data_IF_188144302782
#
_entry.id   IF_188144302782
#
_cell.length_a   1.000
_cell.length_b   1.000
_cell.length_c   1.000
_cell.angle_alpha   90.00
_cell.angle_beta   90.00
_cell.angle_gamma   90.00
#
_symmetry.space_group_name_H-M   'P 1'
#
loop_
_entity.id
_entity.type
_entity.pdbx_description
1 polymer ?
#
# COMPACT_ATOMS: atom_id res chain seq x y z
N UNK A 1 -34.68 35.65 21.38
CA UNK A 1 -34.38 34.22 22.07
C UNK A 1 -33.59 34.57 20.60
N UNK A 2 -32.24 34.54 20.24
CA UNK A 2 -31.37 34.37 19.89
C UNK A 2 -31.17 33.02 19.11
N UNK A 3 -30.79 32.87 17.85
CA UNK A 3 -30.48 30.85 17.37
C UNK A 3 -29.41 31.40 16.30
N UNK A 4 -28.87 30.84 17.29
CA UNK A 4 -27.12 30.43 16.53
C UNK A 4 -27.36 29.36 15.80
N UNK A 5 -27.24 29.34 14.55
CA UNK A 5 -26.95 27.80 13.70
C UNK A 5 -24.91 27.69 13.50
N UNK A 6 -24.90 26.84 14.45
CA UNK A 6 -23.33 25.58 14.69
C UNK A 6 -23.26 25.70 13.42
N UNK A 7 -21.78 26.19 12.98
CA UNK A 7 -21.34 25.50 11.80
C UNK A 7 -20.56 24.19 11.78
N UNK A 8 -21.48 23.57 11.12
CA UNK A 8 -21.15 21.87 10.42
C UNK A 8 -19.62 21.88 9.95
N UNK A 9 -18.72 22.43 10.04
CA UNK A 9 -17.58 22.10 9.37
C UNK A 9 -17.63 20.24 9.43
N UNK A 10 -18.17 20.03 8.24
CA UNK A 10 -17.42 18.57 7.86
C UNK A 10 -16.29 18.57 7.34
N UNK A 11 -15.02 18.16 8.18
CA UNK A 11 -13.80 18.03 7.54
C UNK A 11 -13.59 16.46 6.65
N UNK A 12 -14.34 16.68 5.90
CA UNK A 12 -13.66 15.59 5.10
C UNK A 12 -12.25 15.10 5.04
N UNK A 13 -11.55 13.96 6.14
CA UNK A 13 -10.08 14.53 5.80
C UNK A 13 -10.18 13.41 4.60
N UNK A 14 -9.69 13.88 3.50
CA UNK A 14 -9.24 13.71 2.25
C UNK A 14 -8.06 12.75 2.69
N UNK A 15 -8.04 11.40 1.96
CA UNK A 15 -7.08 10.52 1.88
C UNK A 15 -5.79 11.35 2.18
N UNK A 16 -4.57 11.26 2.35
CA UNK A 16 -3.77 11.35 2.26
C UNK A 16 -3.08 11.36 1.16
N UNK A 17 -2.30 12.13 -0.52
CA UNK A 17 -2.26 11.83 -1.75
C UNK A 17 -1.04 11.01 -1.41
N UNK A 18 -1.56 9.33 -2.18
CA UNK A 18 -0.93 8.16 -2.72
C UNK A 18 -0.29 8.92 -3.83
N UNK A 19 0.05 10.23 -4.33
CA UNK A 19 0.45 10.59 -5.89
C UNK A 19 1.30 11.40 -5.83
N UNK A 20 2.15 11.59 -5.26
CA UNK A 20 3.62 12.46 -5.00
C UNK A 20 5.19 11.33 -4.80
N UNK A 21 4.52 9.97 -5.30
CA UNK A 21 5.83 8.82 -5.13
C UNK A 21 6.20 9.20 -6.95
N UNK A 22 7.76 8.73 -6.81
CA UNK A 22 8.16 9.04 -8.83
C UNK A 22 7.78 7.10 -9.14
N UNK A 23 7.68 7.20 -10.24
CA UNK A 23 7.82 5.48 -10.75
C UNK A 23 9.50 5.43 -10.05
N UNK A 24 9.12 3.68 -9.57
CA UNK A 24 10.24 2.97 -8.86
C UNK A 24 10.79 2.70 -10.35
N UNK A 25 12.42 2.76 -9.39
CA UNK A 25 14.04 2.68 -9.87
C UNK A 25 13.91 1.18 -11.24
N UNK A 26 13.82 1.34 -11.93
CA UNK A 26 13.76 0.67 -13.71
C UNK A 26 14.82 -0.69 -12.80
N UNK A 27 14.30 -1.71 -13.09
CA UNK A 27 15.44 -3.22 -12.23
C UNK A 27 15.86 -3.11 -10.79
N UNK A 28 14.61 -2.35 -9.89
CA UNK A 28 15.13 -2.37 -8.12
C UNK A 28 13.98 -2.90 -7.70
N UNK A 29 13.55 -4.20 -7.29
CA UNK A 29 13.07 -4.81 -6.74
C UNK A 29 12.36 -4.44 -5.42
N UNK A 30 13.53 -3.73 -5.14
CA UNK A 30 13.07 -3.54 -3.51
C UNK A 30 12.70 -1.70 -3.35
N UNK A 31 12.48 -1.16 -4.30
CA UNK A 31 12.13 0.00 -4.82
C UNK A 31 10.42 -0.38 -5.27
N UNK A 32 10.29 -1.25 -6.16
CA UNK A 32 9.48 -1.81 -6.49
C UNK A 32 7.95 -1.83 -5.76
N UNK A 33 8.36 -3.01 -4.72
CA UNK A 33 8.07 -3.46 -3.69
C UNK A 33 7.32 -2.21 -2.44
N UNK A 34 8.02 -0.98 -2.57
CA UNK A 34 8.05 -0.16 -1.27
C UNK A 34 6.59 0.83 -2.43
N UNK A 35 6.88 1.00 -3.58
CA UNK A 35 6.23 1.27 -4.69
C UNK A 35 4.81 1.14 -4.89
N UNK A 36 4.83 -0.47 -5.09
CA UNK A 36 3.49 -0.82 -4.87
C UNK A 36 2.12 -0.76 -3.51
N UNK A 37 3.33 -0.27 -2.26
CA UNK A 37 2.25 -0.36 -1.15
C UNK A 37 2.40 1.14 -1.08
N UNK A 38 3.20 2.24 -1.09
CA UNK A 38 2.78 3.68 -0.99
C UNK A 38 1.88 4.21 -2.06
N UNK A 39 1.60 3.99 -3.28
CA UNK A 39 0.78 4.38 -3.66
C UNK A 39 -0.53 3.61 -3.68
N UNK A 40 -0.97 2.10 -3.52
CA UNK A 40 -2.15 1.57 -3.69
C UNK A 40 -2.37 1.76 -2.40
N UNK A 41 -1.95 0.64 -1.37
CA UNK A 41 -2.12 0.84 0.28
C UNK A 41 -1.36 0.30 0.75
N UNK A 42 -1.03 0.88 2.18
CA UNK A 42 0.23 0.52 3.18
C UNK A 42 -0.03 -0.72 3.80
N UNK A 43 -1.42 -1.36 3.60
CA UNK A 43 -1.81 -2.94 4.00
C UNK A 43 -2.82 -3.28 2.74
N UNK A 44 -1.74 -4.59 2.51
CA UNK A 44 -2.35 -5.28 0.81
C UNK A 44 -2.50 -7.13 1.54
N UNK A 45 -3.63 -7.59 1.42
CA UNK A 45 -3.82 -8.91 0.53
C UNK A 45 -3.08 -9.98 -0.04
N UNK A 46 -2.44 -11.01 0.19
CA UNK A 46 -2.02 -11.57 -0.68
C UNK A 46 -2.43 -11.72 -2.33
N UNK A 47 -3.90 -11.73 -2.28
CA UNK A 47 -4.62 -11.77 -3.93
C UNK A 47 -4.30 -10.00 -4.56
N UNK A 48 -4.62 -9.18 -3.55
CA UNK A 48 -3.96 -7.36 -4.11
C UNK A 48 -2.60 -7.60 -4.55
N UNK A 49 -1.87 -7.78 -3.86
CA UNK A 49 -0.30 -7.89 -3.75
C UNK A 49 0.17 -9.03 -5.43
N UNK A 50 -0.78 -10.35 -5.71
CA UNK A 50 -0.78 -10.73 -6.39
C UNK A 50 -1.30 -9.98 -7.82
N UNK A 51 -2.50 -9.65 -7.88
CA UNK A 51 -3.11 -8.93 -9.01
C UNK A 51 -2.11 -7.55 -9.34
N UNK A 52 -1.64 -6.90 -8.00
CA UNK A 52 -0.36 -5.57 -8.64
C UNK A 52 0.47 -6.43 -9.53
N UNK A 53 0.87 -7.25 -9.18
CA UNK A 53 2.15 -7.68 -9.99
C UNK A 53 2.09 -7.86 -11.28
N UNK A 54 0.85 -8.96 -11.35
CA UNK A 54 0.03 -9.55 -12.81
C UNK A 54 -0.07 -8.22 -13.76
N UNK A 55 -0.42 -7.35 -12.90
CA UNK A 55 -0.75 -5.95 -13.82
C UNK A 55 0.08 -5.35 -14.32
N UNK A 56 1.15 -5.74 -13.57
CA UNK A 56 2.59 -4.57 -13.68
C UNK A 56 3.70 -6.05 -14.73
N UNK A 57 2.89 -6.33 -15.27
CA UNK A 57 3.14 -7.58 -16.06
C UNK A 57 4.37 -8.22 -15.95
N UNK A 58 4.50 -8.99 -15.04
CA UNK A 58 5.15 -10.74 -14.00
C UNK A 58 4.79 -11.41 -14.65
N UNK A 59 3.39 -11.24 -15.03
CA UNK A 59 2.63 -13.13 -15.37
C UNK A 59 2.46 -13.75 -14.05
N UNK A 60 1.82 -14.70 -14.18
CA UNK A 60 1.39 -15.08 -12.39
C UNK A 60 2.60 -16.30 -12.04
N UNK A 61 3.27 -16.54 -12.69
CA UNK A 61 4.39 -16.95 -11.73
C UNK A 61 5.75 -15.72 -11.62
N UNK A 62 5.64 -14.74 -11.95
CA UNK A 62 6.58 -14.06 -11.48
C UNK A 62 5.92 -12.84 -10.22
N UNK A 63 4.39 -13.13 -10.46
CA UNK A 63 3.67 -12.43 -9.60
C UNK A 63 3.98 -13.07 -7.93
N UNK A 64 3.48 -14.44 -8.13
CA UNK A 64 3.80 -15.22 -6.79
C UNK A 64 4.92 -15.17 -6.57
N UNK A 65 5.96 -15.38 -7.20
CA UNK A 65 7.33 -15.14 -6.77
C UNK A 65 7.79 -13.86 -6.17
N UNK A 66 7.00 -12.42 -6.49
CA UNK A 66 7.32 -11.57 -6.21
C UNK A 66 6.51 -11.57 -4.78
N UNK A 67 5.41 -11.96 -4.75
CA UNK A 67 4.85 -12.09 -3.26
C UNK A 67 5.27 -13.05 -2.34
N UNK A 68 5.77 -14.08 -2.28
CA UNK A 68 6.73 -14.66 -1.62
C UNK A 68 8.11 -13.89 -0.99
N UNK A 69 8.86 -12.88 -2.05
CA UNK A 69 9.52 -12.12 -1.85
C UNK A 69 9.40 -11.04 -0.70
N UNK A 70 8.40 -10.73 -0.85
CA UNK A 70 7.50 -9.81 -0.02
C UNK A 70 7.49 -9.71 1.33
N UNK A 71 7.08 -11.34 1.57
CA UNK A 71 6.73 -11.94 2.70
C UNK A 71 7.45 -12.19 3.63
N UNK A 72 9.28 -12.21 2.76
CA UNK A 72 10.14 -12.24 3.57
C UNK A 72 11.39 -10.76 4.02
N UNK A 73 10.63 -9.79 3.77
CA UNK A 73 11.09 -8.84 3.53
C UNK A 73 11.20 -8.10 5.09
N UNK A 74 12.43 -7.84 5.55
CA UNK A 74 11.93 -7.02 6.97
C UNK A 74 11.43 -5.94 7.01
N UNK A 75 10.82 -5.29 6.20
CA UNK A 75 10.11 -3.99 6.41
C UNK A 75 8.39 -4.35 6.14
N UNK A 76 8.34 -5.46 5.77
CA UNK A 76 6.87 -5.96 5.70
C UNK A 76 6.71 -7.21 6.56
N UNK A 77 5.56 -7.28 7.37
CA UNK A 77 5.00 -7.72 8.63
C UNK A 77 3.36 -8.15 8.13
N UNK A 78 3.16 -9.81 8.55
CA UNK A 78 2.43 -10.15 8.39
C UNK A 78 1.43 -9.97 9.52
N UNK A 79 -0.08 -9.54 9.01
CA UNK A 79 -0.96 -8.80 10.41
C UNK A 79 -2.00 -9.89 10.36
N UNK A 80 -2.32 -10.45 9.47
CA UNK A 80 -3.29 -11.59 9.41
C UNK A 80 -3.07 -12.86 8.32
N UNK A 81 -3.21 -13.90 8.56
CA UNK A 81 -2.52 -14.84 8.02
C UNK A 81 -4.21 -15.89 7.12
N UNK A 82 -5.15 -15.33 7.31
CA UNK A 82 -6.37 -15.73 6.74
C UNK A 82 -7.50 -14.23 6.84
N UNK A 83 -7.64 -14.03 5.97
CA UNK A 83 -6.75 -14.06 4.01
C UNK A 83 -4.98 -13.11 4.67
N UNK A 84 -4.22 -13.95 4.21
CA UNK A 84 -3.06 -13.53 4.06
C UNK A 84 -3.01 -11.58 4.11
N UNK A 85 -2.56 -11.24 4.82
CA UNK A 85 -2.51 -9.23 5.27
C UNK A 85 -0.83 -9.13 5.25
N UNK A 86 -0.49 -8.39 4.64
CA UNK A 86 0.91 -7.42 4.84
C UNK A 86 0.98 -6.09 4.78
N UNK A 87 1.59 -5.34 6.06
CA UNK A 87 1.56 -4.19 6.24
C UNK A 87 2.94 -3.69 6.01
N UNK A 88 3.06 -2.84 5.46
CA UNK A 88 4.71 -2.10 4.76
C UNK A 88 4.77 -1.24 6.12
N UNK A 89 6.03 -1.47 6.67
CA UNK A 89 6.68 -0.29 7.54
C UNK A 89 7.68 0.16 7.80
N UNK A 90 8.09 1.40 8.05
CA UNK A 90 9.21 2.19 7.52
C UNK A 90 9.59 3.03 6.86
N UNK A 91 8.09 3.30 6.15
CA UNK A 91 7.91 4.98 5.15
C UNK A 91 7.31 5.69 5.47
N UNK A 92 7.96 6.91 5.02
CA UNK A 92 7.25 8.42 5.59
C UNK A 92 5.67 8.32 5.22
N UNK A 93 5.05 7.79 3.87
CA UNK A 93 3.87 7.35 3.35
C UNK A 93 3.06 5.87 4.17
N UNK A 94 3.66 5.33 4.74
CA UNK A 94 3.21 4.39 5.29
C UNK A 94 3.02 4.79 7.03
N UNK A 95 2.82 5.54 7.57
CA UNK A 95 2.93 5.79 9.42
C UNK A 95 1.63 5.32 9.81
N UNK A 96 2.17 4.60 10.57
CA UNK A 96 0.75 4.15 11.63
C UNK A 96 1.38 4.50 12.99
#
# INVERSE_FOLDING_TARGET
>A
MRVTPILLSLLLAAPALAQDRPPPKPNDPDDFVRYIFEVNDCVLTEAQLLKLYTEAGHGMMGANNAVIAVSERRDVEVINRAPFTYRFVGSPYCDF
#
